data_IF_589221763606
#
_entry.id   IF_589221763606
#
_cell.length_a   1.000
_cell.length_b   1.000
_cell.length_c   1.000
_cell.angle_alpha   90.00
_cell.angle_beta   90.00
_cell.angle_gamma   90.00
#
_symmetry.space_group_name_H-M   'P 1'
#
loop_
_entity.id
_entity.type
_entity.pdbx_description
1 polymer ?
#
# COMPACT_ATOMS: atom_id res chain seq x y z
N UNK A 1 3.78 -2.95 18.80
CA UNK A 1 4.33 -2.97 17.74
C UNK A 1 4.03 -1.47 17.23
N UNK A 2 5.00 -0.12 17.53
CA UNK A 2 4.04 1.42 17.46
C UNK A 2 3.51 1.90 16.11
N UNK A 3 2.33 1.68 16.06
CA UNK A 3 1.34 2.15 14.93
C UNK A 3 1.34 3.28 14.37
N UNK A 4 2.30 3.64 13.47
CA UNK A 4 2.88 4.83 13.18
C UNK A 4 1.19 5.23 12.08
N UNK A 5 1.53 6.54 11.88
CA UNK A 5 -0.26 7.43 11.32
C UNK A 5 -0.92 6.52 9.97
N UNK A 6 -0.02 5.30 9.32
CA UNK A 6 -0.75 4.47 8.15
C UNK A 6 -1.45 3.54 9.07
N UNK A 7 -0.94 2.85 10.31
CA UNK A 7 -1.37 1.67 10.98
C UNK A 7 -2.30 1.97 11.70
N UNK A 8 -2.83 3.02 11.39
CA UNK A 8 -4.24 3.55 12.13
C UNK A 8 -5.20 3.50 11.36
N UNK A 9 -5.16 3.90 10.18
CA UNK A 9 -6.09 3.64 8.64
C UNK A 9 -6.91 2.75 8.71
N UNK A 10 -8.04 2.76 8.21
CA UNK A 10 -8.79 1.41 8.43
C UNK A 10 -8.57 1.22 7.00
N UNK A 11 -8.52 1.41 5.94
CA UNK A 11 -8.34 0.86 4.49
C UNK A 11 -6.56 2.07 4.37
N UNK A 12 -5.52 1.36 3.94
CA UNK A 12 -4.40 2.05 2.90
C UNK A 12 -4.67 1.61 1.36
N UNK A 13 -4.85 2.53 0.76
CA UNK A 13 -4.82 2.60 -0.90
C UNK A 13 -3.81 3.36 -1.28
N UNK A 14 -2.84 2.06 -2.26
CA UNK A 14 -1.77 3.10 -2.75
C UNK A 14 -1.69 2.37 -4.27
N UNK A 15 -0.98 3.43 -4.84
CA UNK A 15 -0.80 3.36 -6.72
C UNK A 15 0.95 3.42 -6.26
N UNK A 16 1.60 3.13 -7.71
CA UNK A 16 3.28 3.27 -7.74
C UNK A 16 3.54 4.96 -6.80
N UNK A 17 4.35 4.14 -5.98
CA UNK A 17 4.76 5.31 -5.36
C UNK A 17 6.61 5.91 -6.04
N UNK A 18 6.87 7.13 -6.09
CA UNK A 18 8.54 7.40 -6.72
C UNK A 18 9.58 7.49 -5.66
N UNK A 19 8.87 8.04 -4.57
CA UNK A 19 9.98 8.65 -3.48
C UNK A 19 10.59 6.97 -2.09
N UNK A 20 11.68 6.33 -1.91
CA UNK A 20 11.90 5.51 -1.32
C UNK A 20 11.47 5.37 -0.26
N UNK A 21 11.38 6.71 0.67
CA UNK A 21 10.54 6.46 2.13
C UNK A 21 9.52 5.90 2.26
N UNK A 22 8.58 6.90 1.08
CA UNK A 22 7.16 6.74 1.12
C UNK A 22 7.01 5.16 0.58
N UNK A 23 7.58 4.55 -0.39
CA UNK A 23 7.56 3.05 -0.35
C UNK A 23 7.65 2.22 0.21
N UNK A 24 8.61 2.27 1.33
CA UNK A 24 9.04 1.81 2.41
C UNK A 24 7.88 2.14 3.69
N UNK A 25 7.32 3.33 4.18
CA UNK A 25 6.52 3.46 4.63
C UNK A 25 5.24 2.96 4.33
N UNK A 26 4.92 2.91 3.47
CA UNK A 26 3.55 2.00 3.08
C UNK A 26 3.63 0.54 2.80
N UNK A 27 5.22 0.04 2.49
CA UNK A 27 5.20 -1.29 2.43
C UNK A 27 4.61 -1.90 3.80
N UNK A 28 5.48 -1.10 4.55
CA UNK A 28 5.43 -1.79 5.63
C UNK A 28 4.25 -1.40 6.71
N UNK A 29 3.33 -0.69 6.45
CA UNK A 29 2.07 -0.53 6.98
C UNK A 29 0.80 -1.81 5.93
N UNK A 30 0.97 -1.73 5.02
CA UNK A 30 0.73 -2.65 4.20
C UNK A 30 1.09 -3.96 4.55
N UNK A 31 2.70 -4.12 4.81
CA UNK A 31 3.08 -5.81 5.43
C UNK A 31 3.48 -6.49 3.70
N UNK A 32 3.80 -5.53 3.15
CA UNK A 32 3.85 -6.31 1.70
C UNK A 32 5.53 -5.54 1.44
N UNK A 33 6.29 -6.39 0.66
CA UNK A 33 7.58 -5.83 0.15
C UNK A 33 7.44 -4.63 -0.48
N UNK A 34 8.68 -3.97 -0.32
CA UNK A 34 8.40 -2.70 -0.67
C UNK A 34 8.65 -2.64 -2.63
N UNK A 35 9.40 -3.74 -2.76
CA UNK A 35 9.20 -4.27 -4.88
C UNK A 35 7.69 -3.99 -5.35
N UNK A 36 6.67 -4.46 -4.14
CA UNK A 36 5.44 -4.55 -4.87
C UNK A 36 4.52 -3.20 -4.91
N UNK A 37 5.20 -2.59 -4.50
CA UNK A 37 5.24 -1.03 -4.51
C UNK A 37 5.20 -0.50 -5.60
N UNK A 38 6.75 -0.49 -5.92
CA UNK A 38 7.82 -0.10 -6.92
C UNK A 38 7.45 -0.59 -8.09
N UNK A 39 6.66 -1.53 -8.14
CA UNK A 39 6.80 -2.32 -9.33
C UNK A 39 5.25 -2.31 -10.08
N UNK A 40 4.52 -1.42 -9.41
CA UNK A 40 3.09 -1.29 -9.87
C UNK A 40 3.10 -0.53 -11.18
N UNK A 41 2.12 -0.64 -12.30
CA UNK A 41 2.52 -0.03 -13.05
C UNK A 41 1.29 1.15 -13.10
N UNK A 42 1.24 1.97 -14.12
CA UNK A 42 0.57 2.78 -14.47
C UNK A 42 -0.95 2.57 -13.88
N UNK A 43 -1.63 3.38 -13.22
CA UNK A 43 -3.53 2.96 -13.56
C UNK A 43 -3.53 1.69 -12.21
N UNK A 44 -2.76 0.74 -12.01
CA UNK A 44 -2.28 -0.21 -11.21
C UNK A 44 -2.44 0.45 -9.41
N UNK A 45 -3.26 -0.17 -8.79
CA UNK A 45 -3.35 0.02 -7.22
C UNK A 45 -3.24 -1.61 -6.05
N UNK A 46 -3.00 -1.26 -5.31
CA UNK A 46 -2.99 -2.48 -4.10
C UNK A 46 -3.66 -1.52 -2.70
N UNK A 47 -4.78 -2.38 -1.90
CA UNK A 47 -5.68 -2.00 -1.11
C UNK A 47 -4.92 -2.88 0.04
N UNK A 48 -5.11 -2.38 1.35
CA UNK A 48 -5.07 -3.09 2.36
C UNK A 48 -6.39 -2.62 3.74
N UNK A 49 -7.18 -3.40 3.77
CA UNK A 49 -8.18 -3.18 5.10
C UNK A 49 -7.38 -3.72 6.49
N UNK A 50 -7.24 -3.05 6.85
CA UNK A 50 -6.45 -3.05 8.57
C UNK A 50 -6.92 -3.43 9.42
N UNK A 51 -7.99 -3.57 9.02
CA UNK A 51 -9.02 -4.16 10.36
C UNK A 51 -9.07 -5.56 10.14
N UNK A 52 -9.40 -6.24 8.98
CA UNK A 52 -9.52 -7.51 8.15
C UNK A 52 -7.61 -8.59 7.72
N UNK A 53 -7.00 -7.28 7.84
CA UNK A 53 -5.59 -7.66 7.34
C UNK A 53 -5.65 -8.29 5.63
N UNK A 54 -7.09 -8.05 5.36
CA UNK A 54 -7.11 -8.34 3.49
C UNK A 54 -6.44 -7.55 2.67
N UNK A 55 -6.19 -7.92 1.60
CA UNK A 55 -5.62 -7.32 0.32
C UNK A 55 -6.36 -7.81 -0.61
N UNK A 56 -6.37 -6.55 -1.35
CA UNK A 56 -7.00 -6.14 -3.15
C UNK A 56 -5.79 -5.56 -4.21
N UNK A 57 -5.82 -6.00 -5.21
CA UNK A 57 -5.09 -5.39 -6.10
C UNK A 57 -5.79 -5.51 -7.15
N UNK A 58 -5.80 -3.86 -7.82
CA UNK A 58 -7.02 -3.99 -8.85
C UNK A 58 -5.59 -3.46 -10.36
N UNK A 59 -6.86 -2.61 -11.15
CA UNK A 59 -6.53 -1.63 -12.47
C UNK A 59 -7.71 -0.71 -12.43
N UNK A 60 -7.28 0.46 -12.01
CA UNK A 60 -8.18 1.92 -12.45
C UNK A 60 -8.87 1.57 -14.12
N UNK A 61 -10.19 1.40 -14.01
CA UNK A 61 -10.81 1.10 -15.24
C UNK A 61 -11.81 2.29 -15.36
N UNK A 62 -12.03 3.01 -16.79
CA UNK A 62 -13.06 4.24 -17.40
C UNK A 62 -14.28 4.05 -18.04
#
# INVERSE_FOLDING_TARGET
MNRGFLGNATLIHTVRLVYSEDIRAVAKAMQVEADAIAALQPLDWIEKDTQTGKRRSGRVVF
#
